data_IF_659662516965
#
_entry.id   IF_659662516965
#
_cell.length_a   1.000
_cell.length_b   1.000
_cell.length_c   1.000
_cell.angle_alpha   90.00
_cell.angle_beta   90.00
_cell.angle_gamma   90.00
#
_symmetry.space_group_name_H-M   'P 1'
#
loop_
_entity.id
_entity.type
_entity.pdbx_description
1 polymer ?
#
# COMPACT_ATOMS: atom_id res chain seq x y z
N UNK A 1 -14.36 -30.85 9.88
CA UNK A 1 -13.71 -30.80 8.33
C UNK A 1 -12.27 -29.69 8.92
N UNK A 2 -10.90 -30.11 9.14
CA UNK A 2 -10.20 -29.11 9.31
C UNK A 2 -9.30 -28.99 8.03
N UNK A 3 -9.61 -27.35 7.57
CA UNK A 3 -8.33 -27.12 6.91
C UNK A 3 -6.88 -27.12 7.28
N UNK A 4 -6.43 -28.10 7.47
CA UNK A 4 -5.40 -27.87 8.25
C UNK A 4 -4.38 -27.01 6.76
N UNK A 5 -3.90 -25.87 6.78
CA UNK A 5 -2.83 -24.71 6.38
C UNK A 5 -1.54 -25.11 5.63
N UNK A 6 -1.09 -25.94 4.74
CA UNK A 6 0.25 -26.41 4.72
C UNK A 6 1.11 -25.42 4.75
N UNK A 7 1.81 -25.79 5.73
CA UNK A 7 3.49 -24.88 5.89
C UNK A 7 3.44 -23.48 5.58
N UNK A 8 2.93 -22.88 6.93
CA UNK A 8 3.52 -21.52 7.55
C UNK A 8 4.91 -21.71 8.56
N UNK A 9 5.55 -22.09 7.05
CA UNK A 9 7.11 -21.72 7.36
C UNK A 9 6.77 -20.37 7.91
N UNK A 10 7.57 -20.31 9.16
CA UNK A 10 8.18 -18.59 9.55
C UNK A 10 9.50 -18.39 8.78
N UNK A 11 9.13 -17.69 7.53
CA UNK A 11 10.31 -16.99 6.47
C UNK A 11 10.48 -15.91 7.32
N UNK A 12 12.14 -15.83 7.63
CA UNK A 12 12.94 -14.43 7.93
C UNK A 12 12.80 -13.83 6.27
N UNK A 13 12.37 -11.98 6.58
CA UNK A 13 12.18 -11.29 5.76
C UNK A 13 13.27 -11.65 4.91
N UNK A 14 15.00 -11.23 5.32
CA UNK A 14 15.96 -11.45 4.46
C UNK A 14 16.04 -12.60 3.44
N UNK A 15 15.57 -13.61 3.34
CA UNK A 15 16.03 -14.56 2.67
C UNK A 15 14.59 -15.87 1.75
N UNK A 16 13.89 -16.23 2.68
CA UNK A 16 12.62 -16.32 2.49
C UNK A 16 11.92 -16.21 1.50
N UNK A 17 11.47 -14.55 1.37
CA UNK A 17 10.80 -13.83 0.37
C UNK A 17 11.15 -14.35 -1.27
N UNK A 18 12.32 -13.55 -1.33
CA UNK A 18 13.43 -13.54 -2.78
C UNK A 18 13.23 -15.19 -3.31
N UNK A 19 13.32 -15.95 -2.56
CA UNK A 19 14.01 -17.55 -2.89
C UNK A 19 12.26 -18.24 -3.25
N UNK A 20 11.18 -17.72 -2.73
CA UNK A 20 10.22 -17.68 -3.07
C UNK A 20 9.70 -16.92 -4.38
N UNK A 21 9.63 -15.92 -5.03
CA UNK A 21 9.74 -15.61 -5.64
C UNK A 21 10.22 -15.83 -7.18
N UNK A 22 11.31 -16.38 -6.70
CA UNK A 22 12.47 -16.93 -8.14
C UNK A 22 11.71 -18.53 -8.48
N UNK A 23 10.55 -19.01 -7.15
CA UNK A 23 10.23 -20.35 -7.84
C UNK A 23 8.81 -19.90 -8.12
N UNK A 24 8.35 -19.04 -8.02
CA UNK A 24 6.58 -18.89 -7.62
C UNK A 24 6.17 -17.41 -8.52
N UNK A 25 5.44 -17.06 -9.50
CA UNK A 25 4.79 -16.28 -10.05
C UNK A 25 3.97 -15.30 -9.23
N UNK A 26 3.60 -16.00 -7.94
CA UNK A 26 2.74 -15.15 -7.10
C UNK A 26 3.13 -15.82 -5.65
N UNK A 27 3.00 -14.55 -4.57
CA UNK A 27 3.02 -15.19 -3.45
C UNK A 27 2.44 -14.41 -2.13
N UNK A 28 1.29 -14.95 -1.64
CA UNK A 28 0.35 -14.63 -0.75
C UNK A 28 1.36 -14.65 0.59
N UNK A 29 1.46 -13.21 1.00
CA UNK A 29 2.01 -12.90 2.48
C UNK A 29 1.03 -12.67 3.54
N UNK A 30 0.78 -13.32 4.48
CA UNK A 30 -0.01 -12.29 5.65
C UNK A 30 0.75 -11.56 6.40
N UNK A 31 0.09 -10.79 7.53
CA UNK A 31 0.88 -9.76 8.38
C UNK A 31 2.38 -10.83 9.12
N UNK A 32 3.74 -10.27 8.60
CA UNK A 32 4.53 -11.39 8.46
C UNK A 32 5.12 -11.17 10.28
N UNK A 33 4.76 -10.52 10.76
CA UNK A 33 4.96 -10.11 12.09
C UNK A 33 4.61 -9.26 13.07
N UNK A 34 4.07 -9.83 14.10
CA UNK A 34 3.44 -8.42 14.92
C UNK A 34 4.99 -7.40 15.65
N UNK A 35 4.85 -6.10 15.49
CA UNK A 35 5.85 -5.75 15.82
C UNK A 35 4.98 -4.45 16.21
N UNK A 36 4.76 -3.81 17.58
CA UNK A 36 4.92 -2.47 18.25
C UNK A 36 4.82 -1.27 17.39
N UNK A 37 3.49 -0.40 17.19
CA UNK A 37 2.97 0.32 16.35
C UNK A 37 3.39 0.29 15.07
N UNK A 38 3.13 -1.08 14.16
CA UNK A 38 3.39 -1.78 12.79
C UNK A 38 2.31 -2.33 12.24
N UNK A 39 1.89 -1.69 11.48
CA UNK A 39 0.32 -1.74 10.74
C UNK A 39 0.87 -2.54 9.35
N UNK A 40 -0.01 -3.58 8.69
CA UNK A 40 -0.18 -4.04 7.72
C UNK A 40 0.53 -2.97 6.37
N UNK A 41 -0.09 -1.82 5.94
CA UNK A 41 0.90 -1.05 5.40
C UNK A 41 1.85 -0.44 5.20
N UNK A 42 2.38 -0.31 6.65
CA UNK A 42 3.95 0.08 6.47
C UNK A 42 4.86 -1.43 6.67
N UNK A 43 4.56 -2.57 6.74
CA UNK A 43 4.83 -3.73 6.63
C UNK A 43 4.92 -3.61 4.60
N UNK A 44 3.86 -3.78 4.03
CA UNK A 44 3.97 -4.12 2.37
C UNK A 44 4.64 -2.79 2.15
N UNK A 45 5.12 -1.55 2.51
CA UNK A 45 5.56 -0.56 2.21
C UNK A 45 7.24 -0.89 1.98
N UNK A 46 7.60 -1.43 3.45
CA UNK A 46 9.02 -2.01 3.72
C UNK A 46 9.48 -3.24 2.27
N UNK A 47 8.33 -3.81 2.32
CA UNK A 47 8.70 -4.99 1.72
C UNK A 47 8.28 -4.61 0.36
N UNK A 48 8.11 -3.61 -0.15
CA UNK A 48 7.79 -3.09 -1.52
C UNK A 48 9.68 -2.41 -1.51
N UNK A 49 10.09 -2.02 -0.91
CA UNK A 49 11.73 -1.09 -0.46
C UNK A 49 12.23 -2.13 -0.91
N UNK A 50 11.99 -3.52 0.15
CA UNK A 50 13.26 -4.71 0.32
C UNK A 50 13.41 -5.63 -1.21
N UNK A 51 12.56 -5.30 -2.06
CA UNK A 51 11.93 -6.05 -3.39
C UNK A 51 12.21 -5.13 -4.13
N UNK A 52 12.44 -4.06 -3.98
CA UNK A 52 13.21 -3.06 -5.28
C UNK A 52 11.77 -3.06 -6.13
N UNK A 53 10.40 -2.74 -5.69
CA UNK A 53 9.28 -2.80 -6.49
C UNK A 53 8.14 -1.28 -6.25
N UNK A 54 7.50 -1.32 -7.26
CA UNK A 54 6.22 -0.24 -6.46
C UNK A 54 5.48 -1.07 -5.48
N UNK A 55 5.16 -0.24 -4.83
CA UNK A 55 3.63 -0.47 -3.62
C UNK A 55 2.27 0.10 -4.47
N UNK A 56 1.35 -1.03 -4.38
CA UNK A 56 -0.11 -0.99 -4.97
C UNK A 56 -0.66 -0.87 -3.58
N UNK A 57 -1.32 -0.08 -3.14
CA UNK A 57 -2.67 0.07 -2.29
C UNK A 57 -4.10 0.21 -2.97
N UNK A 58 -5.02 -0.87 -2.28
CA UNK A 58 -6.29 -1.07 -2.90
C UNK A 58 -7.05 -0.52 -1.66
N UNK A 59 -7.88 0.41 -1.42
CA UNK A 59 -8.86 0.96 -1.13
C UNK A 59 -10.77 1.12 -1.39
N UNK A 60 -11.05 1.40 -0.35
CA UNK A 60 -12.54 1.65 -0.76
C UNK A 60 -12.73 2.90 -1.49
N UNK A 61 -11.58 3.81 -1.71
CA UNK A 61 -11.92 4.96 -1.90
C UNK A 61 -11.51 4.89 -3.86
N UNK A 62 -11.70 5.81 -4.58
CA UNK A 62 -11.22 5.48 -6.02
C UNK A 62 -8.92 6.10 -6.04
N UNK A 63 -8.63 6.59 -5.30
CA UNK A 63 -7.49 6.89 -5.00
C UNK A 63 -7.24 7.83 -3.52
N UNK A 64 -6.39 9.06 -4.12
CA UNK A 64 -5.78 10.36 -2.78
C UNK A 64 -6.70 11.10 -3.08
N UNK A 65 -7.14 11.58 -1.86
CA UNK A 65 -8.20 13.03 -1.75
C UNK A 65 -7.36 13.96 -0.69
N UNK A 66 -7.77 15.53 -0.87
CA UNK A 66 -7.22 15.99 -0.12
C UNK A 66 -8.49 16.18 1.43
N UNK A 67 -9.34 15.74 1.86
CA UNK A 67 -10.46 15.09 2.47
C UNK A 67 -11.53 13.94 2.63
N UNK A 68 -11.61 13.62 3.06
CA UNK A 68 -12.74 11.94 3.06
C UNK A 68 -13.85 12.30 1.87
N UNK A 69 -14.07 11.80 1.25
CA UNK A 69 -14.75 11.96 -0.39
C UNK A 69 -16.33 11.75 0.49
N UNK A 70 -16.06 10.63 0.88
CA UNK A 70 -17.23 9.90 1.59
C UNK A 70 -18.13 10.77 2.89
N UNK A 71 -17.86 12.01 3.33
CA UNK A 71 -17.77 13.12 4.10
C UNK A 71 -18.14 14.53 4.14
N UNK A 72 -17.37 14.72 2.86
CA UNK A 72 -17.25 16.11 1.94
C UNK A 72 -17.46 15.99 0.46
N UNK A 73 -18.50 16.55 0.03
CA UNK A 73 -18.78 16.54 -1.30
C UNK A 73 -17.65 17.30 -2.19
N UNK A 74 -16.89 18.11 -1.49
CA UNK A 74 -16.09 19.28 -1.73
C UNK A 74 -14.60 18.88 -1.52
N UNK A 75 -14.40 17.23 -1.50
CA UNK A 75 -13.25 16.50 -1.41
C UNK A 75 -12.97 16.87 -2.72
N UNK A 76 -11.68 16.59 -3.18
CA UNK A 76 -10.58 17.10 -4.54
C UNK A 76 -9.84 15.85 -4.27
N UNK A 77 -10.14 15.05 -5.70
CA UNK A 77 -9.39 14.18 -6.41
C UNK A 77 -7.84 14.56 -6.43
N UNK A 78 -6.86 13.80 -5.85
CA UNK A 78 -5.27 13.98 -6.36
C UNK A 78 -4.79 12.89 -7.17
N UNK A 79 -4.54 12.97 -8.47
CA UNK A 79 -3.92 12.17 -9.75
C UNK A 79 -2.70 11.76 -9.03
N UNK A 80 -1.88 12.77 -8.96
CA UNK A 80 -0.37 12.80 -8.56
C UNK A 80 0.07 13.31 -7.41
N UNK A 81 0.90 13.01 -6.74
CA UNK A 81 1.46 13.90 -5.77
C UNK A 81 3.10 13.69 -5.58
N UNK A 82 3.94 14.41 -4.68
CA UNK A 82 5.32 14.33 -4.52
C UNK A 82 5.26 13.40 -3.40
N UNK A 83 6.65 12.69 -3.13
CA UNK A 83 6.62 11.62 -1.68
C UNK A 83 6.79 13.05 -0.19
N UNK A 84 7.06 13.93 -0.74
CA UNK A 84 7.20 14.97 0.12
C UNK A 84 5.75 15.52 0.37
N UNK A 85 4.92 16.09 -0.28
CA UNK A 85 3.85 16.66 -0.32
C UNK A 85 2.47 15.23 -0.12
N UNK A 86 3.04 13.72 0.16
CA UNK A 86 2.19 13.12 0.55
C UNK A 86 2.70 13.28 1.68
N UNK A 87 3.74 12.78 1.91
CA UNK A 87 4.24 12.76 3.71
C UNK A 87 3.50 13.84 4.52
N UNK A 88 3.51 14.93 3.96
CA UNK A 88 2.78 16.54 4.78
C UNK A 88 1.57 16.58 4.95
N UNK A 89 0.70 15.62 3.49
CA UNK A 89 -1.11 15.47 4.56
C UNK A 89 -1.26 14.00 4.77
N UNK A 90 -0.26 13.24 4.87
CA UNK A 90 -0.51 12.19 5.84
C UNK A 90 -0.29 12.96 7.49
N UNK A 91 0.41 13.53 7.49
CA UNK A 91 1.14 14.03 9.35
C UNK A 91 -0.18 14.84 10.00
N UNK A 92 -0.63 15.65 8.88
CA UNK A 92 -1.85 16.55 9.33
C UNK A 92 -3.08 16.11 9.55
N UNK A 93 -3.17 14.68 8.67
CA UNK A 93 -4.38 14.14 8.98
C UNK A 93 -3.67 12.74 10.77
N UNK A 94 -4.25 13.30 12.06
CA UNK A 94 -4.49 13.03 13.14
C UNK A 94 -4.89 11.67 13.03
N UNK A 95 -4.42 10.54 13.41
CA UNK A 95 -4.70 9.08 13.11
C UNK A 95 -6.31 9.19 14.58
N UNK A 96 -7.24 9.15 13.96
CA UNK A 96 -8.35 8.66 14.67
C UNK A 96 -9.10 7.40 14.06
N UNK A 97 -9.01 6.22 14.91
CA UNK A 97 -9.70 5.40 14.38
C UNK A 97 -11.18 5.74 13.96
N UNK A 98 -10.70 5.26 12.08
CA UNK A 98 -11.88 4.94 11.14
C UNK A 98 -11.91 6.75 10.90
N UNK A 99 -11.19 7.46 10.60
CA UNK A 99 -10.91 8.12 9.77
C UNK A 99 -9.91 7.52 8.35
N UNK A 100 -10.54 7.83 7.32
CA UNK A 100 -10.11 7.65 5.95
C UNK A 100 -8.87 7.86 5.72
N UNK A 101 -7.93 8.23 6.33
CA UNK A 101 -6.46 8.58 5.55
C UNK A 101 -5.84 7.11 4.93
N UNK A 102 -5.46 7.16 3.28
CA UNK A 102 -5.72 5.87 2.63
C UNK A 102 -4.49 5.19 3.20
N UNK A 103 -3.55 6.02 4.03
CA UNK A 103 -2.31 4.81 4.52
C UNK A 103 -1.86 5.39 5.37
N UNK A 104 -1.13 4.59 6.60
CA UNK A 104 -0.81 5.34 8.09
C UNK A 104 0.22 5.96 7.55
N UNK A 105 0.72 6.39 8.79
CA UNK A 105 1.88 8.02 8.93
C UNK A 105 3.02 6.93 8.84
N UNK A 106 2.68 5.89 8.99
CA UNK A 106 4.06 4.67 9.24
C UNK A 106 4.56 4.17 8.04
N UNK A 107 3.40 3.75 7.20
CA UNK A 107 3.61 3.27 5.74
C UNK A 107 4.28 4.97 4.69
N UNK A 108 3.71 6.31 5.12
CA UNK A 108 4.02 7.41 4.52
C UNK A 108 5.18 7.87 4.70
N UNK A 109 5.90 7.87 5.94
CA UNK A 109 7.26 7.92 5.77
C UNK A 109 8.23 6.58 5.17
N UNK A 110 8.43 5.65 5.37
CA UNK A 110 8.45 4.32 4.67
C UNK A 110 8.32 4.98 3.43
N UNK A 111 8.02 5.50 2.47
CA UNK A 111 7.17 5.57 1.29
C UNK A 111 8.01 7.01 0.92
N UNK A 112 8.00 8.06 1.54
CA UNK A 112 8.84 9.26 1.64
C UNK A 112 10.36 8.93 1.26
N UNK A 113 10.98 8.25 2.42
CA UNK A 113 12.13 7.86 3.12
C UNK A 113 12.88 7.01 2.00
N UNK A 114 12.14 5.97 0.60
CA UNK A 114 12.76 5.38 0.53
C UNK A 114 12.36 5.36 -0.99
N UNK A 115 11.81 6.78 -1.62
CA UNK A 115 11.01 7.42 -2.55
C UNK A 115 10.65 5.94 -3.46
N UNK A 116 9.59 5.41 -2.74
CA UNK A 116 8.86 4.28 -2.98
C UNK A 116 7.84 4.35 -4.16
N UNK A 117 7.70 4.46 -5.39
CA UNK A 117 6.58 4.44 -6.47
C UNK A 117 5.60 3.56 -5.89
N UNK A 118 4.14 4.62 -5.47
CA UNK A 118 3.30 4.32 -4.66
C UNK A 118 1.79 4.42 -5.88
N UNK A 119 1.41 3.51 -5.66
CA UNK A 119 0.00 4.13 -6.25
C UNK A 119 -1.43 3.18 -5.41
N UNK A 120 -2.30 4.02 -5.34
CA UNK A 120 -3.45 3.96 -4.72
C UNK A 120 -4.74 4.17 -5.74
N UNK A 121 -5.29 2.79 -5.15
CA UNK A 121 -6.60 2.44 -6.72
C UNK A 121 -7.57 2.14 -5.15
N UNK A 122 -8.78 1.95 -5.69
CA UNK A 122 -10.14 1.71 -5.54
C UNK A 122 -10.37 -0.09 -5.54
N UNK A 123 -11.05 -0.67 -4.79
CA UNK A 123 -10.84 -2.21 -4.84
C UNK A 123 -11.72 -2.97 -6.09
N UNK A 124 -11.73 -2.20 -7.39
CA UNK A 124 -11.74 -2.67 -8.76
C UNK A 124 -11.18 -3.92 -9.22
N UNK A 125 -11.03 -4.88 -9.43
CA UNK A 125 -10.40 -5.43 -10.33
C UNK A 125 -9.89 -5.26 -11.49
N UNK A 126 -10.83 -4.67 -12.59
CA UNK A 126 -10.28 -3.94 -13.76
C UNK A 126 -9.43 -3.54 -13.75
N UNK A 127 -9.80 -2.26 -13.00
CA UNK A 127 -8.97 -0.69 -12.29
C UNK A 127 -7.16 -1.64 -12.46
N UNK A 128 -7.50 -2.51 -11.64
CA UNK A 128 -6.06 -3.02 -11.10
C UNK A 128 -5.17 -3.80 -12.07
N UNK A 129 -6.26 -4.97 -12.90
CA UNK A 129 -5.67 -5.25 -14.03
C UNK A 129 -5.28 -4.28 -14.98
N UNK A 130 -5.96 -2.67 -15.53
CA UNK A 130 -5.04 -1.94 -16.54
C UNK A 130 -4.35 -1.50 -16.08
N UNK A 131 -3.83 -0.98 -14.34
CA UNK A 131 -2.43 -0.52 -14.22
C UNK A 131 -1.59 -1.80 -14.48
N UNK A 132 -1.95 -2.99 -13.84
CA UNK A 132 -0.35 -3.70 -14.07
C UNK A 132 -0.38 -4.54 -15.09
N UNK A 133 -0.76 -3.83 -16.62
CA UNK A 133 -1.19 -3.94 -17.93
C UNK A 133 -0.52 -2.51 -19.13
N UNK A 134 -0.31 -1.64 -17.67
CA UNK A 134 0.34 -0.07 -18.52
C UNK A 134 -1.08 0.81 -19.35
N UNK A 135 -1.98 0.08 -19.02
CA UNK A 135 -3.44 0.83 -19.45
C UNK A 135 -3.75 1.84 -18.61
N UNK A 136 -4.58 2.48 -19.05
CA UNK A 136 -5.13 3.83 -18.96
C UNK A 136 -5.96 3.51 -17.18
N UNK A 137 -5.81 3.74 -16.02
CA UNK A 137 -6.42 3.65 -14.53
C UNK A 137 -6.96 4.47 -13.97
N UNK A 138 -7.84 4.33 -13.12
CA UNK A 138 -8.13 5.92 -12.18
C UNK A 138 -7.24 5.83 -10.45
N UNK A 139 -7.11 6.18 -10.37
CA UNK A 139 -6.14 6.45 -8.95
C UNK A 139 -5.47 7.26 -8.52
N UNK A 140 -4.35 7.45 -7.61
CA UNK A 140 -3.30 8.15 -7.49
C UNK A 140 -2.08 7.62 -7.37
N UNK A 141 -1.05 8.65 -7.95
CA UNK A 141 0.47 7.88 -8.08
C UNK A 141 1.28 8.48 -6.94
N UNK A 142 1.86 7.71 -6.68
CA UNK A 142 3.10 8.85 -5.43
C UNK A 142 4.06 9.00 -6.11
N UNK A 143 4.88 9.91 -6.66
CA UNK A 143 6.15 9.76 -7.10
C UNK A 143 7.14 10.98 -7.37
N UNK A 144 8.29 11.20 -7.44
CA UNK A 144 8.91 12.09 -7.28
C UNK A 144 9.62 13.21 -6.28
#
# INVERSE_FOLDING_TARGET
MDLKSPNTTRISWNTGIKNLLRKNLVVFCGALRYAEKQTSDSTAAKLAHYLNSPFINLTNVSGLYDKNPKKYRSAKFIPEISHEDFLKIANKTKFHPGQHFVLDQTAAKTIEKYNIKTYILGDNLKNLDNLLNERHFVGSVIEW
#
